data_IF_956791252141
#
_entry.id   IF_956791252141
#
_cell.length_a   1.000
_cell.length_b   1.000
_cell.length_c   1.000
_cell.angle_alpha   90.00
_cell.angle_beta   90.00
_cell.angle_gamma   90.00
#
_symmetry.space_group_name_H-M   'P 1'
#
loop_
_entity.id
_entity.type
_entity.pdbx_description
1 polymer ?
#
# COMPACT_ATOMS: atom_id res chain seq x y z
N UNK A 1 -26.24 -61.16 -20.32
CA UNK A 1 -25.49 -59.67 -20.27
C UNK A 1 -23.95 -59.82 -21.34
N UNK A 2 -24.54 -59.40 -22.18
CA UNK A 2 -23.54 -59.51 -23.30
C UNK A 2 -22.72 -58.22 -23.52
N UNK A 3 -21.53 -58.29 -24.28
CA UNK A 3 -21.05 -57.00 -24.44
C UNK A 3 -20.95 -56.66 -25.84
N UNK A 4 -21.45 -55.09 -26.55
CA UNK A 4 -21.68 -55.15 -27.68
C UNK A 4 -20.33 -54.96 -28.12
N UNK A 5 -19.67 -55.30 -29.12
CA UNK A 5 -18.26 -54.88 -29.62
C UNK A 5 -18.40 -54.21 -31.46
N UNK A 6 -18.08 -52.97 -31.64
CA UNK A 6 -18.20 -52.69 -32.89
C UNK A 6 -17.07 -51.80 -33.66
N UNK A 7 -15.98 -52.30 -33.70
CA UNK A 7 -15.04 -51.22 -34.51
C UNK A 7 -15.69 -51.51 -35.90
N UNK A 8 -15.68 -50.31 -37.20
CA UNK A 8 -15.79 -50.51 -38.30
C UNK A 8 -15.45 -48.75 -38.57
N UNK A 9 -14.18 -48.51 -39.59
CA UNK A 9 -12.73 -47.83 -40.02
C UNK A 9 -14.03 -47.00 -41.34
N UNK A 10 -14.29 -45.78 -41.02
CA UNK A 10 -14.09 -45.46 -43.20
C UNK A 10 -13.20 -44.09 -43.08
N UNK A 11 -12.12 -44.91 -43.91
CA UNK A 11 -10.91 -43.46 -44.66
C UNK A 11 -11.72 -42.32 -45.47
N UNK A 12 -10.95 -41.25 -45.20
CA UNK A 12 -11.60 -40.00 -46.52
C UNK A 12 -10.98 -39.14 -46.24
N UNK A 13 -9.51 -39.09 -46.94
CA UNK A 13 -8.51 -38.17 -47.68
C UNK A 13 -8.92 -37.02 -47.57
N UNK A 14 -8.20 -35.88 -46.91
CA UNK A 14 -7.80 -34.89 -47.16
C UNK A 14 -6.39 -34.55 -46.54
N UNK A 15 -5.68 -34.67 -47.63
CA UNK A 15 -4.17 -34.33 -48.04
C UNK A 15 -3.77 -32.88 -48.19
N UNK A 16 -2.92 -31.93 -48.12
CA UNK A 16 -1.99 -31.02 -48.59
C UNK A 16 -1.47 -29.86 -47.54
N UNK A 17 0.58 -29.46 -47.44
CA UNK A 17 0.92 -29.47 -46.83
C UNK A 17 1.19 -28.20 -46.29
N UNK A 18 2.32 -28.03 -45.11
CA UNK A 18 2.37 -27.16 -44.61
C UNK A 18 3.79 -27.21 -43.86
N UNK A 19 5.19 -27.63 -44.33
CA UNK A 19 6.21 -27.86 -43.73
C UNK A 19 7.37 -26.79 -45.03
N UNK A 20 8.20 -26.59 -44.40
CA UNK A 20 9.17 -25.84 -45.14
C UNK A 20 9.07 -24.48 -44.91
N UNK A 21 8.87 -23.43 -44.26
CA UNK A 21 9.89 -22.04 -44.34
C UNK A 21 9.91 -21.21 -43.06
N UNK A 22 10.85 -22.12 -42.21
CA UNK A 22 11.11 -21.26 -40.83
C UNK A 22 12.67 -21.45 -40.56
N UNK A 23 13.73 -22.03 -41.09
CA UNK A 23 14.81 -21.88 -40.90
C UNK A 23 15.84 -21.25 -42.04
N UNK A 24 16.60 -20.82 -41.68
CA UNK A 24 17.56 -19.46 -42.22
C UNK A 24 16.75 -18.04 -42.41
N UNK A 25 16.65 -17.16 -40.83
CA UNK A 25 16.71 -16.37 -40.90
C UNK A 25 17.74 -16.20 -39.20
N UNK A 26 18.44 -16.70 -38.99
CA UNK A 26 19.43 -16.57 -37.78
C UNK A 26 20.51 -16.28 -37.62
N UNK A 27 21.12 -15.86 -38.78
CA UNK A 27 22.69 -15.33 -38.82
C UNK A 27 22.61 -14.08 -39.85
N UNK A 28 22.37 -13.08 -39.48
CA UNK A 28 22.81 -11.96 -40.13
C UNK A 28 22.32 -10.45 -39.05
N UNK A 29 22.17 -10.37 -37.48
CA UNK A 29 22.71 -9.00 -37.13
C UNK A 29 23.20 -8.88 -36.25
N UNK A 30 24.46 -7.85 -36.96
CA UNK A 30 25.83 -8.24 -35.96
C UNK A 30 25.74 -6.77 -35.09
N UNK A 31 26.45 -7.26 -33.85
CA UNK A 31 26.70 -6.20 -33.23
C UNK A 31 26.96 -4.89 -33.60
N UNK A 32 25.69 -4.54 -32.60
CA UNK A 32 25.60 -2.65 -31.79
C UNK A 32 25.62 -2.85 -30.77
N UNK A 33 26.73 -2.83 -29.99
CA UNK A 33 26.76 -2.54 -28.26
C UNK A 33 25.83 -1.36 -28.51
N UNK A 34 25.06 -1.50 -27.65
CA UNK A 34 24.39 -0.24 -27.50
C UNK A 34 25.04 0.91 -26.15
N UNK A 35 25.54 1.93 -26.57
CA UNK A 35 26.33 2.83 -25.64
C UNK A 35 25.36 3.04 -23.92
N UNK A 36 26.43 2.47 -23.02
CA UNK A 36 25.54 2.28 -22.09
C UNK A 36 25.56 3.85 -21.42
N UNK A 37 24.25 3.96 -21.66
CA UNK A 37 24.16 5.40 -20.94
C UNK A 37 24.19 5.14 -19.16
N UNK A 38 25.44 5.56 -18.86
CA UNK A 38 25.51 5.60 -17.36
C UNK A 38 24.62 6.41 -16.81
N UNK A 39 23.88 6.19 -16.15
CA UNK A 39 23.22 6.59 -15.30
C UNK A 39 23.95 7.21 -14.31
N UNK A 40 24.59 8.24 -14.28
CA UNK A 40 25.07 9.04 -12.98
C UNK A 40 24.41 9.28 -11.98
N UNK A 41 24.58 7.96 -11.33
CA UNK A 41 24.04 8.29 -9.89
C UNK A 41 24.37 9.48 -9.33
N UNK A 42 23.77 10.73 -8.64
CA UNK A 42 24.09 11.33 -8.48
C UNK A 42 24.17 11.42 -7.19
N UNK A 43 26.03 11.01 -6.77
CA UNK A 43 26.32 10.79 -5.47
C UNK A 43 25.93 11.72 -4.48
N UNK A 44 25.05 11.33 -3.42
CA UNK A 44 24.76 12.10 -2.15
C UNK A 44 26.70 12.59 -1.94
N UNK A 45 27.32 13.82 -1.83
CA UNK A 45 28.05 14.29 -1.28
C UNK A 45 28.48 13.87 0.04
N UNK A 46 28.99 12.31 0.14
CA UNK A 46 29.40 12.24 1.36
C UNK A 46 30.07 13.20 2.18
N UNK A 47 29.17 13.70 3.03
CA UNK A 47 30.23 14.18 4.18
C UNK A 47 30.94 13.32 5.12
N UNK A 48 32.74 13.61 4.46
CA UNK A 48 33.43 12.59 4.74
C UNK A 48 33.55 12.84 6.56
N UNK A 49 33.84 11.87 7.19
CA UNK A 49 33.63 11.28 8.34
C UNK A 49 35.05 12.20 9.04
N UNK A 50 35.21 13.22 8.93
CA UNK A 50 36.33 13.71 9.95
C UNK A 50 36.05 14.80 10.56
N UNK A 51 36.23 14.75 11.72
CA UNK A 51 35.72 15.83 12.96
C UNK A 51 36.55 17.42 12.40
N UNK A 52 35.59 18.35 12.25
CA UNK A 52 35.04 19.55 12.45
C UNK A 52 34.35 19.88 12.49
N UNK A 53 33.73 20.43 13.68
CA UNK A 53 32.23 21.27 14.05
C UNK A 53 32.29 22.41 12.95
N UNK A 54 31.97 22.49 12.18
CA UNK A 54 31.00 23.40 11.24
C UNK A 54 30.03 23.98 11.75
N UNK A 55 29.43 24.77 12.72
CA UNK A 55 28.30 25.53 13.05
C UNK A 55 27.79 26.00 11.95
N UNK A 56 27.38 25.47 10.79
CA UNK A 56 26.34 25.67 10.12
C UNK A 56 24.72 25.41 10.69
N UNK A 57 23.94 25.84 11.31
CA UNK A 57 23.26 26.13 11.48
C UNK A 57 22.40 25.62 10.26
N UNK A 58 21.97 24.25 9.96
CA UNK A 58 20.85 24.75 8.49
C UNK A 58 19.69 24.23 8.87
N UNK A 59 19.39 25.29 8.76
CA UNK A 59 17.66 25.49 8.59
C UNK A 59 17.43 24.68 8.52
N UNK A 60 16.12 24.67 9.23
CA UNK A 60 14.84 23.42 9.41
C UNK A 60 14.75 22.73 7.96
N UNK A 61 14.87 21.70 8.06
CA UNK A 61 15.60 21.30 6.40
C UNK A 61 13.92 20.98 5.72
N UNK A 62 14.15 21.97 4.31
CA UNK A 62 13.34 21.89 3.27
C UNK A 62 12.34 20.63 3.25
N UNK A 63 12.90 19.44 3.43
CA UNK A 63 12.15 18.43 3.42
C UNK A 63 10.40 18.63 4.29
N UNK A 64 10.35 19.11 5.09
CA UNK A 64 9.42 19.07 5.96
C UNK A 64 8.44 19.85 5.13
N UNK A 65 8.69 20.95 4.53
CA UNK A 65 7.39 21.41 3.92
C UNK A 65 6.73 20.76 2.93
N UNK A 66 7.27 19.47 2.99
CA UNK A 66 6.63 18.19 1.39
C UNK A 66 6.44 17.54 2.06
N UNK A 67 6.47 16.47 3.45
CA UNK A 67 6.02 15.26 3.91
C UNK A 67 5.02 15.60 4.20
N UNK A 68 4.63 16.45 4.16
CA UNK A 68 3.06 16.82 5.35
C UNK A 68 2.12 16.19 4.19
N UNK A 69 2.25 15.87 3.04
CA UNK A 69 1.29 15.14 2.13
C UNK A 69 1.11 13.91 1.77
N UNK A 70 1.21 13.11 3.66
CA UNK A 70 0.76 11.62 3.84
C UNK A 70 -0.24 11.50 4.22
N UNK A 71 -0.93 10.39 3.26
CA UNK A 71 -2.60 9.91 3.99
C UNK A 71 -2.84 9.83 5.53
N UNK A 72 -2.16 10.14 6.58
CA UNK A 72 -2.23 9.62 8.08
C UNK A 72 -2.38 10.72 8.67
N UNK A 73 -1.56 12.33 8.47
CA UNK A 73 -1.57 13.08 8.76
C UNK A 73 -2.31 13.69 9.89
N UNK A 74 -3.51 13.77 9.97
CA UNK A 74 -4.22 14.72 11.03
C UNK A 74 -5.58 13.79 11.57
N UNK A 75 -5.12 12.46 11.96
CA UNK A 75 -6.56 11.41 12.80
C UNK A 75 -7.22 11.87 14.16
N UNK A 76 -5.89 13.36 14.78
CA UNK A 76 -6.15 14.15 15.95
C UNK A 76 -6.40 15.24 15.63
N UNK A 77 -7.97 15.94 16.03
CA UNK A 77 -8.85 17.07 15.83
C UNK A 77 -8.98 17.30 17.50
N UNK A 78 -8.70 17.95 17.87
CA UNK A 78 -9.16 19.22 19.07
C UNK A 78 -8.40 19.22 20.41
N UNK A 79 -7.77 18.20 20.69
CA UNK A 79 -6.89 17.69 21.96
C UNK A 79 -5.35 18.56 22.25
N UNK A 80 -4.70 18.98 23.05
CA UNK A 80 -3.35 19.69 23.25
C UNK A 80 -2.03 19.18 22.10
N UNK A 81 -1.27 19.56 22.15
CA UNK A 81 -0.12 19.60 21.03
C UNK A 81 0.54 18.25 21.23
N UNK A 82 0.94 17.98 22.55
CA UNK A 82 1.46 16.56 22.55
C UNK A 82 0.33 15.55 22.56
N UNK A 83 -1.05 15.11 23.09
CA UNK A 83 -2.27 14.25 22.73
C UNK A 83 -2.70 14.18 21.13
N UNK A 84 -2.50 15.04 20.70
CA UNK A 84 -2.58 15.08 19.16
C UNK A 84 -0.99 14.28 18.26
N UNK A 85 0.43 14.51 19.26
CA UNK A 85 1.47 13.74 18.41
C UNK A 85 0.88 11.48 18.95
N UNK A 86 0.20 11.58 20.14
CA UNK A 86 0.49 10.33 20.38
C UNK A 86 -0.96 9.74 19.28
N UNK A 87 -1.68 10.57 19.26
CA UNK A 87 -2.47 10.04 18.32
C UNK A 87 -2.28 9.88 16.48
N UNK A 88 -1.65 10.49 16.30
CA UNK A 88 -0.80 10.61 14.85
C UNK A 88 0.22 9.74 15.17
N UNK A 89 0.23 9.10 16.36
CA UNK A 89 1.81 8.19 15.56
C UNK A 89 0.63 7.09 16.00
N UNK A 90 -0.41 6.59 16.48
CA UNK A 90 -1.36 5.48 16.54
C UNK A 90 -1.96 5.52 15.35
N UNK A 91 -1.88 6.37 14.13
CA UNK A 91 -2.77 5.92 13.18
C UNK A 91 -1.66 6.02 12.10
N UNK A 92 -0.37 6.60 12.19
CA UNK A 92 0.50 5.95 11.52
C UNK A 92 1.29 4.79 11.77
N UNK A 93 1.26 3.83 12.92
CA UNK A 93 1.39 2.39 13.25
C UNK A 93 0.04 1.41 12.80
N UNK A 94 -1.27 2.04 12.92
CA UNK A 94 -2.49 1.23 11.65
C UNK A 94 -2.11 1.25 10.51
N UNK A 95 -1.39 2.38 10.17
CA UNK A 95 -1.57 2.48 8.64
C UNK A 95 -0.24 1.58 7.79
N UNK A 96 0.47 1.44 8.92
CA UNK A 96 2.03 0.27 8.94
C UNK A 96 1.47 -1.00 8.75
N UNK A 97 0.71 -1.16 9.98
CA UNK A 97 0.06 -2.56 9.55
C UNK A 97 -0.62 -2.99 8.51
N UNK A 98 -1.66 -2.19 8.35
CA UNK A 98 -2.40 -2.21 7.23
C UNK A 98 -1.84 -2.38 5.87
N UNK A 99 -0.60 -1.36 5.76
CA UNK A 99 0.51 -1.42 4.64
C UNK A 99 0.59 -3.10 4.28
N UNK A 100 1.12 -3.41 5.87
CA UNK A 100 2.17 -4.74 5.92
C UNK A 100 1.59 -5.88 5.33
N UNK A 101 0.20 -5.66 6.19
CA UNK A 101 -0.97 -7.22 5.40
C UNK A 101 -1.36 -7.52 4.02
N UNK A 102 -1.43 -6.00 3.41
CA UNK A 102 -1.35 -5.93 1.86
C UNK A 102 0.13 -6.20 1.19
N UNK A 103 1.12 -5.87 1.63
CA UNK A 103 2.40 -6.68 1.02
C UNK A 103 2.76 -7.97 1.15
N UNK A 104 2.01 -8.22 2.47
CA UNK A 104 2.28 -10.09 2.54
C UNK A 104 1.78 -10.73 1.14
N UNK A 105 0.72 -10.16 0.52
CA UNK A 105 0.67 -10.95 -0.89
C UNK A 105 1.35 -10.73 -2.07
N UNK A 106 2.64 -9.79 -1.81
CA UNK A 106 3.40 -9.23 -2.69
C UNK A 106 3.36 -7.93 -3.75
N UNK A 107 1.93 -7.16 -2.74
CA UNK A 107 1.90 -6.09 -3.48
C UNK A 107 2.64 -4.87 -3.49
N UNK A 108 3.43 -4.35 -4.64
CA UNK A 108 4.16 -3.47 -4.61
C UNK A 108 3.95 -2.12 -4.18
N UNK A 109 3.00 -1.83 -4.51
CA UNK A 109 1.83 -0.64 -3.98
C UNK A 109 1.72 -0.40 -2.30
N UNK A 110 1.14 -1.59 -1.98
CA UNK A 110 0.78 -1.69 -0.38
C UNK A 110 2.33 -1.52 0.09
N UNK A 111 3.81 -1.95 -0.21
CA UNK A 111 5.35 -1.84 0.06
C UNK A 111 5.62 -0.51 -0.01
N UNK A 112 5.32 -0.17 -1.21
CA UNK A 112 5.30 1.77 -1.25
C UNK A 112 4.71 2.38 -0.31
N UNK A 113 3.39 1.85 -0.02
CA UNK A 113 2.86 2.28 1.18
C UNK A 113 3.59 2.27 2.96
N UNK A 114 4.03 1.23 2.62
CA UNK A 114 4.41 1.29 3.95
C UNK A 114 5.76 2.24 4.40
N UNK A 115 7.06 2.32 2.92
CA UNK A 115 7.90 3.09 3.04
C UNK A 115 7.12 4.29 3.02
N UNK A 116 5.99 5.10 2.59
CA UNK A 116 5.48 6.53 2.56
C UNK A 116 5.38 6.40 4.00
N UNK A 117 4.64 5.66 4.74
CA UNK A 117 4.49 5.86 6.53
C UNK A 117 5.87 5.67 7.19
N UNK A 118 6.69 4.83 7.05
CA UNK A 118 8.15 4.95 7.30
C UNK A 118 8.65 6.05 7.02
N UNK A 119 8.96 6.36 6.02
CA UNK A 119 9.30 7.84 5.76
C UNK A 119 8.34 9.03 6.42
N UNK A 120 7.18 9.10 6.64
CA UNK A 120 6.58 9.80 7.02
C UNK A 120 7.22 9.98 9.01
N UNK A 121 6.91 8.85 9.63
CA UNK A 121 7.31 8.55 11.20
C UNK A 121 8.98 9.43 11.13
N UNK A 122 9.32 8.88 10.18
CA UNK A 122 11.37 9.71 10.42
C UNK A 122 11.06 10.85 10.25
N UNK A 123 10.28 11.65 9.47
CA UNK A 123 9.96 13.10 8.81
C UNK A 123 9.08 13.61 10.42
N UNK A 124 8.44 12.95 10.94
CA UNK A 124 7.74 13.79 11.73
C UNK A 124 8.54 13.73 13.24
N UNK A 125 9.68 13.30 13.17
CA UNK A 125 11.02 12.93 14.57
C UNK A 125 10.36 11.84 15.20
N UNK A 126 9.70 10.95 15.13
CA UNK A 126 9.46 9.56 15.90
C UNK A 126 10.17 9.00 15.93
N UNK A 127 10.92 8.09 16.69
CA UNK A 127 11.78 7.56 17.14
C UNK A 127 11.36 5.95 16.97
N UNK A 128 12.36 5.25 16.81
CA UNK A 128 11.76 3.43 16.10
C UNK A 128 11.38 3.00 17.41
N UNK A 129 11.45 3.77 18.70
CA UNK A 129 11.14 3.05 20.21
C UNK A 129 9.79 3.85 20.43
N UNK A 130 9.37 4.53 19.77
CA UNK A 130 7.97 5.08 19.84
C UNK A 130 6.87 4.05 18.76
N UNK A 131 7.56 3.93 17.59
CA UNK A 131 6.97 2.76 17.02
C UNK A 131 7.06 1.60 17.48
N UNK A 132 7.82 1.01 18.18
CA UNK A 132 7.66 -0.79 18.92
C UNK A 132 7.03 -0.08 20.39
N UNK A 133 7.00 0.47 20.46
CA UNK A 133 6.12 1.18 22.02
C UNK A 133 4.65 0.85 21.37
N UNK A 134 3.89 1.65 20.39
CA UNK A 134 2.92 2.01 19.56
C UNK A 134 2.64 0.64 18.81
N UNK A 135 3.19 0.06 18.39
CA UNK A 135 3.41 -1.36 17.97
C UNK A 135 3.11 -2.66 18.87
N UNK A 136 3.45 -2.59 20.26
CA UNK A 136 3.03 -2.90 21.12
C UNK A 136 2.28 -2.93 21.64
N UNK A 137 1.32 -1.81 21.61
CA UNK A 137 0.24 -1.26 22.50
C UNK A 137 -0.96 -1.90 21.30
N UNK A 138 -0.88 -1.66 20.29
CA UNK A 138 -2.07 -1.99 19.16
C UNK A 138 -1.77 -3.09 18.89
N UNK A 139 -0.66 -4.35 18.91
CA UNK A 139 -0.73 -5.46 19.33
C UNK A 139 -1.63 -6.19 20.48
N UNK A 140 -1.46 -5.47 21.68
CA UNK A 140 -1.65 -5.80 23.20
C UNK A 140 -3.75 -5.13 23.02
N UNK A 141 -4.16 -4.16 22.39
CA UNK A 141 -5.51 -3.90 21.85
C UNK A 141 -6.33 -5.28 21.07
N UNK A 142 -5.76 -5.49 19.95
CA UNK A 142 -5.48 -6.03 18.66
C UNK A 142 -5.71 -7.93 19.46
N UNK A 143 -5.15 -8.69 20.21
CA UNK A 143 -5.17 -9.66 20.46
C UNK A 143 -4.22 -10.55 19.95
N UNK A 144 -3.80 -11.86 20.39
CA UNK A 144 -2.60 -12.39 19.85
C UNK A 144 -3.09 -13.15 18.31
N UNK A 145 -4.41 -13.14 18.16
CA UNK A 145 -4.96 -13.55 17.18
C UNK A 145 -4.98 -12.87 15.92
N UNK A 146 -4.88 -11.57 16.02
CA UNK A 146 -4.91 -10.73 15.05
C UNK A 146 -3.69 -10.03 14.60
N UNK A 147 -2.72 -9.61 15.21
CA UNK A 147 -2.00 -9.13 15.23
C UNK A 147 -0.42 -9.71 16.12
N UNK A 148 0.01 -10.92 15.62
CA UNK A 148 1.05 -11.68 16.14
C UNK A 148 2.44 -10.97 16.85
N UNK A 149 2.88 -11.42 17.65
CA UNK A 149 4.05 -11.01 18.15
C UNK A 149 5.03 -10.94 17.00
N UNK A 150 5.62 -12.29 16.08
CA UNK A 150 6.43 -11.68 14.72
C UNK A 150 5.78 -10.78 13.84
N UNK A 151 4.27 -10.24 13.75
CA UNK A 151 4.18 -9.39 12.58
C UNK A 151 4.39 -8.33 13.38
N UNK A 152 4.53 -8.23 14.42
CA UNK A 152 4.85 -6.32 15.12
C UNK A 152 6.68 -6.68 15.07
N UNK A 153 7.16 -7.58 15.13
CA UNK A 153 8.69 -7.69 14.80
C UNK A 153 9.33 -6.87 13.56
N UNK A 154 8.64 -7.72 12.50
CA UNK A 154 8.36 -7.51 10.81
C UNK A 154 7.72 -5.99 10.65
N UNK A 155 6.70 -5.38 11.41
CA UNK A 155 6.34 -3.88 10.83
C UNK A 155 7.43 -3.31 11.71
N UNK A 156 8.07 -3.43 13.28
CA UNK A 156 9.61 -2.85 13.32
C UNK A 156 10.54 -2.58 12.60
N UNK A 157 10.99 -4.25 12.00
CA UNK A 157 12.05 -4.37 11.13
C UNK A 157 12.00 -3.48 9.74
N UNK A 158 10.97 -3.61 9.48
CA UNK A 158 10.85 -2.59 8.06
C UNK A 158 10.45 -1.31 8.45
N UNK A 159 10.02 -0.69 9.04
CA UNK A 159 9.83 0.37 9.67
C UNK A 159 11.57 0.96 9.97
N UNK A 160 12.21 0.38 10.94
CA UNK A 160 13.89 0.33 10.81
C UNK A 160 14.53 0.15 9.78
N UNK A 161 14.13 -0.36 8.86
CA UNK A 161 14.71 -0.67 7.21
C UNK A 161 14.71 0.70 6.42
N UNK A 162 13.93 1.35 7.02
CA UNK A 162 13.47 2.34 5.93
C UNK A 162 14.03 3.53 6.66
N UNK A 163 14.38 3.97 7.86
CA UNK A 163 14.55 4.91 8.78
C UNK A 163 15.90 4.73 8.60
N UNK A 164 16.80 3.72 8.33
CA UNK A 164 18.47 3.27 8.15
C UNK A 164 18.98 3.84 7.02
N UNK A 165 17.62 3.45 6.06
CA UNK A 165 18.31 3.88 4.57
C UNK A 165 18.16 5.57 4.16
N UNK A 166 17.42 6.47 5.01
CA UNK A 166 17.12 7.66 5.05
C UNK A 166 18.44 7.79 5.62
N UNK A 167 18.64 7.35 6.93
CA UNK A 167 19.88 7.22 7.78
C UNK A 167 21.23 7.82 6.88
N UNK A 168 21.43 6.75 6.21
CA UNK A 168 22.40 5.98 5.61
C UNK A 168 22.34 6.92 4.31
N UNK A 169 21.80 7.56 3.88
CA UNK A 169 21.21 9.00 2.61
C UNK A 169 22.26 10.33 3.18
N UNK A 170 22.15 10.24 4.69
CA UNK A 170 22.30 11.50 4.90
C UNK A 170 21.13 12.21 5.85
N UNK A 171 20.36 11.78 5.66
CA UNK A 171 18.86 12.72 6.16
C UNK A 171 18.82 12.11 7.15
N UNK A 172 18.77 13.46 7.89
CA UNK A 172 18.99 13.73 9.76
C UNK A 172 17.40 13.56 9.98
N UNK A 173 16.27 12.73 11.09
CA UNK A 173 15.19 12.90 11.44
C UNK A 173 15.41 14.36 12.45
N UNK A 174 13.79 14.84 13.04
CA UNK A 174 14.18 16.27 13.32
C UNK A 174 14.11 15.62 14.76
N UNK A 175 14.08 16.60 15.59
CA UNK A 175 13.63 16.53 17.20
C UNK A 175 14.91 15.52 18.18
N UNK A 176 15.64 14.97 17.30
CA UNK A 176 16.59 13.55 17.41
C UNK A 176 15.60 12.51 17.66
N UNK A 177 14.87 12.60 16.83
CA UNK A 177 14.10 11.17 16.59
C UNK A 177 14.55 10.18 15.62
N UNK A 178 13.84 9.03 14.69
CA UNK A 178 14.49 8.10 13.91
C UNK A 178 15.43 6.90 14.84
N UNK A 179 16.13 6.58 14.36
CA UNK A 179 17.40 5.29 14.89
C UNK A 179 17.50 5.83 15.89
N UNK A 180 17.61 4.28 17.22
CA UNK A 180 18.36 4.67 18.20
C UNK A 180 20.10 5.26 18.55
N UNK A 181 20.15 6.09 18.87
CA UNK A 181 21.94 6.12 19.23
C UNK A 181 22.60 5.57 19.49
N UNK A 182 21.74 4.61 20.49
CA UNK A 182 23.04 3.45 21.55
C UNK A 182 22.76 2.65 20.59
N UNK A 183 23.75 1.76 20.60
CA UNK A 183 24.49 0.51 19.58
C UNK A 183 23.67 -0.78 20.48
N UNK A 184 22.89 -0.55 21.74
CA UNK A 184 23.04 -1.44 22.65
C UNK A 184 22.04 -2.94 21.80
N UNK A 185 21.12 -2.50 20.97
CA UNK A 185 19.91 -3.48 20.13
C UNK A 185 21.19 -4.01 18.66
N UNK A 186 21.65 -5.41 19.29
CA UNK A 186 22.00 -5.79 17.84
C UNK A 186 21.31 -6.61 16.83
N UNK A 187 20.44 -6.02 17.10
CA UNK A 187 19.29 -6.30 15.84
C UNK A 187 18.90 -5.47 14.71
N UNK A 188 18.83 -4.25 15.62
CA UNK A 188 18.46 -2.59 14.86
C UNK A 188 20.10 -2.33 14.16
N UNK A 189 21.32 -2.60 14.61
CA UNK A 189 22.54 -2.57 14.06
C UNK A 189 22.91 -3.17 13.04
N UNK A 190 22.60 -5.24 12.98
CA UNK A 190 22.19 -5.96 12.38
C UNK A 190 21.73 -4.90 10.45
N UNK A 191 20.30 -4.38 11.12
CA UNK A 191 19.40 -4.28 9.83
C UNK A 191 19.83 -2.71 9.56
N UNK A 192 20.59 -1.91 9.88
CA UNK A 192 21.38 -0.58 9.25
C UNK A 192 22.67 -1.03 8.61
N UNK A 193 23.36 -2.24 9.41
CA UNK A 193 24.74 -2.45 8.20
C UNK A 193 23.85 -3.50 7.52
N UNK A 194 23.08 -4.30 6.84
CA UNK A 194 22.18 -4.36 5.57
C UNK A 194 21.94 -3.84 4.99
N UNK A 195 21.44 -2.40 5.57
CA UNK A 195 20.99 -1.47 4.56
C UNK A 195 21.94 -0.41 3.81
N UNK A 196 23.44 -0.43 4.52
CA UNK A 196 24.38 0.08 4.23
C UNK A 196 24.90 -0.56 3.20
N UNK A 197 25.43 -1.92 3.62
CA UNK A 197 25.39 -3.33 2.34
C UNK A 197 24.78 -3.45 0.75
N UNK A 198 23.63 -3.26 1.11
CA UNK A 198 22.45 -3.15 -0.19
C UNK A 198 22.74 -1.77 -0.46
N UNK A 199 22.92 -0.66 -0.19
CA UNK A 199 22.93 0.51 -0.96
C UNK A 199 24.33 0.71 -1.83
N UNK A 200 25.30 0.27 -0.76
CA UNK A 200 26.61 0.24 -1.52
C UNK A 200 26.90 -0.89 -2.70
N UNK A 201 25.98 -1.97 -2.55
CA UNK A 201 26.37 -2.44 -4.19
C UNK A 201 25.20 -2.35 -5.27
N UNK A 202 24.02 -1.09 -4.79
CA UNK A 202 23.22 -0.39 -5.79
C UNK A 202 23.99 0.45 -6.50
N UNK A 203 25.53 0.83 -6.06
CA UNK A 203 26.51 1.58 -6.86
C UNK A 203 27.12 0.02 -7.86
N UNK A 204 27.03 -0.69 -7.75
CA UNK A 204 27.38 -1.66 -8.78
C UNK A 204 26.85 -1.87 -9.47
N UNK A 205 25.36 -1.12 -9.95
CA UNK A 205 24.42 -2.14 -10.63
C UNK A 205 23.17 -2.79 -9.94
N UNK A 206 22.86 -3.15 -8.48
CA UNK A 206 21.82 -4.03 -8.44
C UNK A 206 21.03 -2.96 -8.48
N UNK A 207 20.24 -3.22 -9.06
CA UNK A 207 18.46 -2.59 -9.12
C UNK A 207 17.44 -3.13 -8.59
N UNK A 208 16.56 -2.81 -8.36
CA UNK A 208 15.20 -2.83 -8.02
C UNK A 208 14.58 -4.74 -8.87
N UNK A 209 14.52 -3.97 -10.51
CA UNK A 209 13.96 -4.84 -11.64
C UNK A 209 15.01 -6.25 -11.20
N UNK A 210 16.16 -6.04 -11.10
CA UNK A 210 16.99 -7.34 -11.14
C UNK A 210 16.87 -7.71 -9.91
N UNK A 211 16.38 -7.03 -8.94
CA UNK A 211 16.06 -7.94 -7.84
C UNK A 211 14.57 -9.12 -7.66
N UNK A 212 13.45 -8.22 -8.98
CA UNK A 212 12.46 -8.38 -9.00
C UNK A 212 12.58 -9.98 -9.64
N UNK A 213 13.29 -9.61 -11.04
CA UNK A 213 13.43 -10.29 -11.88
C UNK A 213 14.29 -11.98 -11.22
N UNK A 214 15.15 -11.52 -10.38
CA UNK A 214 15.90 -12.84 -9.86
C UNK A 214 14.87 -13.92 -9.09
N UNK A 215 14.30 -12.91 -8.05
CA UNK A 215 12.96 -13.43 -7.42
C UNK A 215 12.14 -14.50 -8.10
N UNK A 216 11.59 -13.64 -9.28
CA UNK A 216 10.47 -14.43 -10.25
C UNK A 216 11.54 -15.63 -10.90
N UNK A 217 12.64 -15.77 -10.93
CA UNK A 217 13.29 -16.72 -11.60
C UNK A 217 13.64 -17.95 -10.56
N UNK A 218 13.55 -17.47 -9.13
CA UNK A 218 14.15 -18.84 -8.00
C UNK A 218 12.95 -19.23 -7.95
N UNK A 219 13.41 -20.88 -8.65
CA UNK A 219 12.82 -21.72 -8.23
C UNK A 219 11.93 -22.32 -7.02
N UNK A 220 10.76 -22.48 -6.83
CA UNK A 220 9.75 -22.84 -5.58
C UNK A 220 10.37 -23.34 -4.65
N UNK A 221 11.29 -24.87 -5.34
CA UNK A 221 12.31 -25.53 -4.23
C UNK A 221 13.39 -25.24 -3.53
N UNK A 222 13.87 -23.71 -3.56
CA UNK A 222 14.77 -23.05 -3.25
C UNK A 222 14.10 -21.69 -2.30
N UNK A 223 12.81 -21.87 -2.31
CA UNK A 223 12.32 -20.08 -1.93
C UNK A 223 12.48 -20.84 -0.32
N UNK A 224 13.03 -20.83 0.69
CA UNK A 224 13.24 -20.61 1.91
C UNK A 224 12.47 -19.48 2.30
N UNK A 225 11.80 -19.20 3.85
CA UNK A 225 11.36 -18.51 4.47
C UNK A 225 12.15 -17.32 4.73
N UNK A 226 13.86 -17.40 5.04
CA UNK A 226 14.58 -16.32 4.94
C UNK A 226 15.41 -15.86 3.47
N UNK A 227 15.16 -16.75 2.92
CA UNK A 227 15.41 -15.96 1.47
C UNK A 227 14.46 -14.94 1.24
N UNK A 228 13.33 -15.08 1.64
CA UNK A 228 11.74 -14.56 0.78
C UNK A 228 12.09 -13.37 1.59
N UNK A 229 12.74 -13.35 3.32
CA UNK A 229 12.81 -12.16 3.81
C UNK A 229 14.07 -11.12 3.91
N UNK A 230 14.73 -11.79 3.51
CA UNK A 230 15.91 -11.03 2.68
C UNK A 230 15.69 -10.47 1.26
N UNK A 231 14.83 -11.34 0.48
CA UNK A 231 14.31 -10.58 -0.85
C UNK A 231 13.30 -9.63 -0.60
N UNK A 232 12.49 -9.70 0.15
CA UNK A 232 11.63 -8.48 0.60
C UNK A 232 12.51 -7.00 1.67
N UNK A 233 13.20 -7.40 2.45
CA UNK A 233 14.05 -6.42 3.39
C UNK A 233 15.18 -5.33 2.27
N UNK A 234 15.32 -6.53 1.40
CA UNK A 234 16.10 -5.72 -0.07
C UNK A 234 15.10 -4.89 -0.86
N UNK A 235 13.89 -5.32 -0.96
CA UNK A 235 12.76 -4.58 -1.91
C UNK A 235 12.69 -3.00 -1.40
N UNK A 236 12.49 -3.14 0.14
CA UNK A 236 12.17 -2.59 1.08
C UNK A 236 13.12 -1.14 0.87
N UNK A 237 14.85 -1.32 1.22
CA UNK A 237 15.68 -0.61 1.31
C UNK A 237 15.92 0.12 -0.46
N UNK A 238 15.80 -0.48 -1.84
CA UNK A 238 15.61 0.06 -2.81
C UNK A 238 14.71 0.76 -3.01
N UNK A 239 13.57 0.36 -2.50
CA UNK A 239 12.40 1.41 -3.03
C UNK A 239 11.85 2.77 -2.32
N UNK A 240 12.97 2.46 -0.90
CA UNK A 240 13.10 3.63 -0.10
C UNK A 240 14.18 4.99 -0.71
N UNK A 241 15.18 3.84 -1.31
CA UNK A 241 16.03 4.94 -2.16
C UNK A 241 15.74 5.31 -3.31
N UNK A 242 14.71 5.23 -3.98
CA UNK A 242 13.88 5.51 -5.47
C UNK A 242 12.89 6.66 -4.74
N UNK A 243 13.02 6.49 -3.50
CA UNK A 243 11.34 7.19 -3.12
C UNK A 243 12.50 8.67 -2.66
N UNK A 244 13.12 8.13 -1.70
CA UNK A 244 14.22 9.54 -1.34
C UNK A 244 15.00 10.09 -2.77
N UNK A 245 14.81 9.37 -3.97
CA UNK A 245 15.42 10.03 -4.57
C UNK A 245 14.54 10.93 -5.38
N UNK A 246 13.05 10.26 -5.92
CA UNK A 246 12.35 11.19 -6.54
C UNK A 246 11.82 12.00 -5.72
N UNK A 247 11.91 12.58 -3.90
CA UNK A 247 11.36 13.75 -3.38
C UNK A 247 12.49 15.09 -3.70
N UNK A 248 14.06 14.11 -3.75
CA UNK A 248 15.55 15.18 -3.75
C UNK A 248 15.30 15.60 -5.07
N UNK A 249 14.92 14.97 -6.43
CA UNK A 249 14.60 15.24 -7.52
C UNK A 249 13.52 16.76 -7.85
N UNK A 250 12.58 16.72 -7.04
CA UNK A 250 11.12 17.23 -7.29
C UNK A 250 11.36 18.31 -6.35
N UNK A 251 12.75 18.51 -5.38
CA UNK A 251 12.86 19.56 -4.23
C UNK A 251 14.14 20.62 -5.37
N UNK A 252 15.04 19.89 -6.13
CA UNK A 252 15.64 20.43 -6.80
C UNK A 252 14.86 21.28 -7.93
N UNK A 253 14.22 20.94 -8.55
CA UNK A 253 13.57 21.18 -9.72
C UNK A 253 12.64 22.53 -9.31
N UNK A 254 11.90 22.62 -8.04
CA UNK A 254 11.37 23.50 -7.25
C UNK A 254 12.08 24.57 -6.85
N UNK A 255 13.19 24.59 -6.68
CA UNK A 255 14.26 25.19 -5.94
C UNK A 255 15.20 26.28 -7.32
N UNK A 256 14.96 25.15 -8.52
CA UNK A 256 15.35 26.27 -10.12
C UNK A 256 14.07 26.66 -9.93
N UNK A 257 12.86 26.77 -9.89
CA UNK A 257 11.74 27.61 -10.18
C UNK A 257 11.77 28.61 -9.42
N UNK A 258 11.79 28.45 -8.39
CA UNK A 258 11.98 29.52 -7.25
C UNK A 258 12.65 31.30 -7.69
N UNK A 259 13.83 30.29 -8.14
CA UNK A 259 15.10 31.53 -8.54
C UNK A 259 14.85 32.24 -9.82
N UNK A 260 13.69 32.10 -10.23
CA UNK A 260 13.59 32.98 -11.47
C UNK A 260 12.55 33.97 -11.64
N UNK A 261 11.90 33.75 -10.58
CA UNK A 261 10.74 35.09 -10.11
C UNK A 261 11.29 36.72 -9.50
N UNK A 262 12.14 36.75 -9.79
CA UNK A 262 13.17 37.86 -9.08
C UNK A 262 13.36 38.79 -9.35
N UNK A 263 12.47 39.17 -10.54
CA UNK A 263 13.16 40.31 -11.84
C UNK A 263 11.91 41.18 -11.00
N UNK A 264 12.44 42.03 -10.67
CA UNK A 264 11.17 42.86 -9.70
C UNK A 264 10.49 43.99 -10.32
N UNK A 265 10.20 43.52 -11.92
CA UNK A 265 9.57 44.83 -12.67
C UNK A 265 7.99 44.02 -13.42
N UNK A 266 7.33 43.31 -12.89
CA UNK A 266 5.86 43.21 -13.40
C UNK A 266 4.76 43.29 -12.33
N UNK A 267 4.17 43.98 -12.65
CA UNK A 267 2.48 43.99 -11.76
C UNK A 267 2.14 42.72 -11.24
N UNK A 268 1.58 43.28 -9.97
CA UNK A 268 0.31 42.42 -8.88
C UNK A 268 -0.45 42.05 -9.83
N UNK A 269 -0.42 40.68 -10.10
CA UNK A 269 -1.21 39.70 -10.50
C UNK A 269 -1.42 38.91 -8.99
N UNK A 270 -1.62 38.65 -8.00
CA UNK A 270 -1.65 37.82 -6.73
C UNK A 270 -1.57 36.16 -7.49
N UNK A 271 -0.37 35.89 -8.05
CA UNK A 271 -0.12 34.41 -8.69
C UNK A 271 -0.97 33.28 -7.67
N UNK A 272 -1.83 32.52 -7.62
CA UNK A 272 -2.03 31.64 -6.77
C UNK A 272 -0.42 30.73 -6.40
N UNK A 273 -0.51 30.58 -4.76
CA UNK A 273 0.81 30.18 -4.40
C UNK A 273 1.19 28.59 -5.27
N UNK A 274 1.93 28.57 -5.79
CA UNK A 274 2.46 26.69 -6.21
C UNK A 274 1.60 26.04 -5.28
N UNK A 275 0.76 25.25 -5.98
CA UNK A 275 0.20 24.23 -4.93
C UNK A 275 1.25 23.35 -4.71
N UNK A 276 1.92 23.52 -3.44
CA UNK A 276 2.74 22.51 -2.91
C UNK A 276 1.86 21.30 -2.80
N UNK A 277 2.75 20.27 -2.51
CA UNK A 277 2.32 18.81 -2.25
C UNK A 277 1.62 18.90 -0.90
N UNK A 278 0.73 19.91 -1.20
CA UNK A 278 -0.14 20.19 0.89
C UNK A 278 -0.27 19.16 1.26
N UNK A 279 -0.62 19.57 2.49
CA UNK A 279 -0.39 18.95 3.75
C UNK A 279 -1.82 17.78 2.97
N UNK A 280 -1.82 16.61 3.71
CA UNK A 280 -2.78 15.40 2.90
C UNK A 280 -3.71 15.47 4.39
N UNK A 281 -4.47 15.85 4.07
CA UNK A 281 -5.81 15.54 5.23
C UNK A 281 -5.76 14.23 5.32
N UNK A 282 -5.93 13.66 6.08
CA UNK A 282 -6.68 12.33 6.49
C UNK A 282 -7.79 12.03 6.03
N UNK A 283 -8.39 12.79 6.58
CA UNK A 283 -10.29 13.05 5.73
C UNK A 283 -9.45 13.43 4.31
N UNK A 284 -9.05 13.38 3.05
CA UNK A 284 -8.95 13.44 2.11
C UNK A 284 -8.89 12.77 1.20
N UNK A 285 -10.16 12.58 0.21
CA UNK A 285 -11.10 11.03 -0.28
C UNK A 285 -9.79 10.42 -0.91
N UNK A 286 -8.70 11.04 -1.43
CA UNK A 286 -7.45 10.23 -1.85
C UNK A 286 -7.33 9.23 -1.09
N UNK A 287 -6.64 10.05 0.18
CA UNK A 287 -6.15 9.29 1.60
C UNK A 287 -6.91 8.21 2.02
N UNK A 288 -8.49 8.02 2.11
CA UNK A 288 -9.18 7.35 2.75
C UNK A 288 -9.56 6.67 1.36
N UNK A 289 -9.69 6.38 0.18
CA UNK A 289 -9.13 5.94 -0.76
C UNK A 289 -7.78 4.69 -1.00
N UNK A 290 -7.36 5.27 -1.01
CA UNK A 290 -5.94 4.47 -0.72
C UNK A 290 -5.81 3.33 0.53
N UNK A 291 -6.20 3.88 1.35
CA UNK A 291 -6.61 3.12 2.93
C UNK A 291 -7.77 1.81 2.91
N UNK A 292 -8.76 2.23 1.98
CA UNK A 292 -9.86 1.35 1.36
C UNK A 292 -9.37 0.24 0.75
N UNK A 293 -8.19 0.93 0.12
CA UNK A 293 -7.71 -0.21 -1.18
C UNK A 293 -6.71 -1.12 0.15
N UNK A 294 -6.16 -1.00 0.45
CA UNK A 294 -5.39 -1.61 1.27
C UNK A 294 -5.61 -2.55 2.35
N UNK A 295 -6.72 -1.94 3.29
CA UNK A 295 -7.65 -2.88 3.80
C UNK A 295 -8.61 -3.91 2.97
N UNK A 296 -8.84 -3.48 2.09
CA UNK A 296 -9.64 -4.37 0.70
C UNK A 296 -8.38 -5.77 0.05
N UNK A 297 -7.06 -5.03 0.17
CA UNK A 297 -6.10 -6.08 -0.23
C UNK A 297 -5.48 -7.16 1.10
N UNK A 298 -5.52 -6.44 1.85
CA UNK A 298 -5.03 -7.31 3.63
C UNK A 298 -6.64 -8.25 3.43
N UNK A 299 -7.57 -7.89 3.62
CA UNK A 299 -8.96 -8.45 3.42
C UNK A 299 -8.85 -10.23 2.84
N UNK A 300 -8.23 -9.78 1.65
CA UNK A 300 -8.53 -11.20 0.17
C UNK A 300 -7.47 -12.06 0.93
N UNK A 301 -6.37 -11.54 1.21
CA UNK A 301 -5.54 -12.68 1.92
C UNK A 301 -5.64 -13.22 2.92
N UNK A 302 -6.76 -12.77 3.99
CA UNK A 302 -7.72 -13.25 4.79
C UNK A 302 -6.81 -12.60 6.45
N UNK A 303 -6.68 -11.40 6.47
CA UNK A 303 -6.28 -10.55 7.30
C UNK A 303 -7.25 -10.31 8.04
N UNK A 304 -7.65 -10.73 9.71
CA UNK A 304 -8.89 -10.02 9.69
C UNK A 304 -8.86 -8.42 10.49
N UNK A 305 -7.98 -7.98 10.52
CA UNK A 305 -7.43 -6.28 10.91
C UNK A 305 -7.86 -5.43 9.90
N UNK A 306 -8.01 -6.55 8.61
CA UNK A 306 -7.77 -5.95 7.45
C UNK A 306 -9.20 -5.51 7.25
N UNK A 307 -10.05 -6.30 7.60
CA UNK A 307 -11.98 -6.21 7.36
C UNK A 307 -12.46 -5.06 8.49
N UNK A 308 -12.05 -5.24 9.38
CA UNK A 308 -12.27 -4.24 10.53
C UNK A 308 -12.01 -2.91 9.49
N UNK A 309 -10.75 -2.80 9.64
CA UNK A 309 -10.02 -1.53 8.77
C UNK A 309 -10.77 -0.88 7.68
N UNK A 310 -11.45 -2.13 6.78
CA UNK A 310 -11.81 -2.02 5.50
C UNK A 310 -13.38 -1.12 5.62
N UNK A 311 -13.86 -1.82 6.75
CA UNK A 311 -15.31 -0.89 7.45
C UNK A 311 -15.45 -0.13 8.06
N UNK A 312 -14.44 0.72 8.74
CA UNK A 312 -14.66 1.81 9.20
C UNK A 312 -13.86 2.60 8.72
N UNK A 313 -13.08 2.64 7.53
CA UNK A 313 -12.68 3.46 6.16
C UNK A 313 -13.78 4.00 4.89
N UNK A 314 -14.83 2.51 4.83
CA UNK A 314 -15.63 2.70 4.09
C UNK A 314 -16.48 3.60 4.79
N UNK A 315 -16.82 3.33 6.07
CA UNK A 315 -17.71 4.23 6.93
C UNK A 315 -17.22 5.63 6.85
N UNK A 316 -16.14 5.89 7.45
CA UNK A 316 -15.69 7.40 7.13
C UNK A 316 -16.31 7.91 5.82
N UNK A 317 -15.96 7.20 4.80
CA UNK A 317 -16.49 7.60 3.37
C UNK A 317 -17.93 8.28 3.25
N UNK A 318 -18.27 6.98 3.74
CA UNK A 318 -19.78 7.10 3.75
C UNK A 318 -20.03 8.51 4.27
N UNK A 319 -19.80 8.00 5.63
CA UNK A 319 -20.32 9.76 6.78
C UNK A 319 -19.85 11.07 6.11
N UNK A 320 -18.69 11.11 5.09
CA UNK A 320 -18.37 12.17 4.68
C UNK A 320 -19.12 12.64 3.21
N UNK A 321 -20.19 11.68 3.40
CA UNK A 321 -20.86 11.89 1.94
C UNK A 321 -20.16 11.70 0.35
N UNK A 322 -18.84 10.85 0.63
CA UNK A 322 -18.74 10.73 -0.38
C UNK A 322 -19.10 9.73 -1.10
N UNK A 323 -20.02 9.41 -2.39
CA UNK A 323 -19.89 7.82 -2.97
C UNK A 323 -19.23 7.35 -3.44
N UNK A 324 -19.38 5.88 -3.78
CA UNK A 324 -18.46 4.62 -3.67
C UNK A 324 -17.66 5.24 -5.13
N UNK A 325 -18.04 5.55 -5.96
CA UNK A 325 -17.24 6.25 -7.80
C UNK A 325 -16.21 6.99 -6.83
N UNK A 326 -17.05 8.20 -6.00
CA UNK A 326 -15.69 9.43 -5.77
C UNK A 326 -14.61 8.47 -5.37
N UNK A 327 -14.29 7.74 -4.31
CA UNK A 327 -13.58 7.16 -3.43
C UNK A 327 -12.56 6.14 -4.71
N UNK A 328 -13.79 5.17 -5.80
CA UNK A 328 -12.45 4.62 -6.67
C UNK A 328 -12.39 5.43 -7.61
N UNK A 329 -12.61 7.01 -7.88
CA UNK A 329 -11.86 7.69 -8.97
C UNK A 329 -11.06 8.34 -8.29
N UNK A 330 -10.67 8.32 -7.16
CA UNK A 330 -9.68 8.52 -6.08
C UNK A 330 -8.39 7.59 -6.19
N UNK A 331 -8.56 6.42 -6.83
CA UNK A 331 -7.74 5.65 -7.02
C UNK A 331 -6.77 5.98 -8.23
N UNK A 332 -5.57 5.50 -8.84
CA UNK A 332 -5.12 5.28 -9.89
C UNK A 332 -5.21 4.11 -10.71
N UNK A 333 -5.36 4.27 -11.59
CA UNK A 333 -5.44 2.50 -12.31
C UNK A 333 -4.00 1.62 -12.42
N UNK A 334 -3.19 2.34 -12.06
CA UNK A 334 -1.75 1.32 -11.81
C UNK A 334 -1.94 0.25 -10.14
N UNK A 335 -2.53 1.44 -9.13
CA UNK A 335 -2.58 0.60 -8.05
C UNK A 335 -3.46 -1.01 -8.16
N UNK A 336 -4.41 -0.89 -8.90
CA UNK A 336 -4.78 -2.31 -9.30
C UNK A 336 -4.20 -3.68 -9.46
N UNK A 337 -3.16 -2.81 -10.61
CA UNK A 337 -2.20 -3.70 -10.71
C UNK A 337 -0.95 -4.40 -9.72
N UNK A 338 -0.93 -3.45 -8.99
CA UNK A 338 0.30 -3.69 -8.36
C UNK A 338 0.28 -4.43 -6.55
N UNK A 339 -0.86 -4.74 -6.62
CA UNK A 339 -1.76 -5.21 -5.75
C UNK A 339 -1.63 -6.73 -5.50
N UNK A 340 -1.19 -7.61 -6.69
CA UNK A 340 -0.82 -8.82 -7.16
C UNK A 340 -2.26 -9.72 -6.10
N UNK A 341 -3.39 -9.02 -5.98
CA UNK A 341 -4.65 -9.27 -5.92
C UNK A 341 -4.89 -10.63 -5.79
N UNK A 342 -6.31 -10.76 -5.85
CA UNK A 342 -7.13 -11.86 -6.45
C UNK A 342 -6.86 -12.41 -7.69
N UNK A 343 -6.68 -11.90 -8.13
CA UNK A 343 -5.65 -12.10 -9.90
C UNK A 343 -4.48 -12.03 -10.14
N UNK A 344 -3.37 -12.33 -10.12
CA UNK A 344 -1.92 -12.29 -9.72
C UNK A 344 -1.58 -12.31 -11.15
N UNK A 345 -1.09 -11.00 -11.55
CA UNK A 345 -0.53 -10.55 -12.70
C UNK A 345 1.02 -11.79 -12.69
N UNK A 346 0.41 -12.98 -13.34
CA UNK A 346 1.71 -13.78 -13.84
C UNK A 346 2.27 -13.27 -15.38
N UNK A 347 3.47 -13.41 -15.50
CA UNK A 347 4.36 -12.59 -16.93
C UNK A 347 3.25 -13.60 -17.84
N UNK A 348 2.82 -12.53 -18.88
CA UNK A 348 2.11 -12.74 -19.88
C UNK A 348 0.00 -12.85 -19.83
N UNK A 349 -0.22 -12.59 -18.57
CA UNK A 349 -1.37 -12.43 -18.01
C UNK A 349 -2.27 -11.12 -18.84
N UNK A 350 -3.29 -10.72 -19.30
CA UNK A 350 -4.01 -9.29 -19.97
C UNK A 350 -3.52 -8.58 -18.66
N UNK A 351 -2.99 -7.23 -18.25
CA UNK A 351 -2.85 -6.58 -17.66
C UNK A 351 -3.91 -5.79 -17.11
N UNK A 352 -4.60 -5.39 -18.40
CA UNK A 352 -5.84 -4.64 -18.55
C UNK A 352 -6.99 -4.78 -17.60
N UNK A 353 -6.64 -7.02 -18.06
CA UNK A 353 -8.18 -7.55 -17.46
C UNK A 353 -7.82 -7.53 -15.72
N UNK A 354 -6.75 -7.92 -15.26
CA UNK A 354 -6.62 -8.02 -14.02
C UNK A 354 -6.77 -6.62 -13.23
N UNK A 355 -6.35 -5.65 -13.73
CA UNK A 355 -6.82 -3.84 -13.78
C UNK A 355 -8.72 -3.83 -12.93
N UNK A 356 -8.97 -4.43 -14.05
CA UNK A 356 -10.95 -4.56 -14.64
C UNK A 356 -11.29 -5.43 -13.59
N UNK A 357 -10.80 -6.34 -12.97
CA UNK A 357 -11.03 -7.36 -11.91
C UNK A 357 -11.01 -6.82 -10.80
N UNK A 358 -9.79 -6.54 -10.70
CA UNK A 358 -9.73 -5.73 -9.38
C UNK A 358 -10.18 -4.54 -8.61
N UNK A 359 -10.36 -3.78 -10.03
CA UNK A 359 -11.45 -2.52 -9.59
C UNK A 359 -12.77 -2.72 -9.37
N UNK A 360 -13.21 -3.90 -10.20
CA UNK A 360 -14.53 -4.52 -10.40
C UNK A 360 -14.92 -5.08 -8.49
N UNK A 361 -13.85 -5.82 -7.93
CA UNK A 361 -13.87 -6.65 -7.04
C UNK A 361 -13.90 -5.03 -5.81
N UNK A 362 -13.33 -4.46 -5.98
CA UNK A 362 -13.21 -3.56 -4.57
C UNK A 362 -14.27 -2.66 -4.89
N UNK A 363 -14.83 -2.34 -5.73
CA UNK A 363 -15.95 -1.53 -5.84
C UNK A 363 -17.49 -1.86 -5.71
N UNK A 364 -17.27 -3.66 -5.74
CA UNK A 364 -18.03 -4.91 -5.02
C UNK A 364 -18.51 -4.75 -3.83
N UNK A 365 -17.76 -4.64 -3.31
CA UNK A 365 -16.70 -4.59 -1.65
C UNK A 365 -17.71 -3.17 -0.85
N UNK A 366 -16.90 -2.45 -0.99
CA UNK A 366 -17.65 -0.99 -1.31
C UNK A 366 -18.73 -0.42 -1.28
N UNK A 367 -19.83 -1.29 -2.80
CA UNK A 367 -21.25 -0.82 -3.03
C UNK A 367 -21.87 -1.42 -1.61
N UNK A 368 -21.46 -3.06 -1.04
CA UNK A 368 -22.04 -4.17 -0.52
C UNK A 368 -22.37 -3.00 1.36
N UNK A 369 -21.28 -2.40 1.53
CA UNK A 369 -20.52 -2.20 2.83
C UNK A 369 -21.74 -0.68 2.59
N UNK A 370 -21.78 0.38 2.13
CA UNK A 370 -22.76 1.25 1.51
C UNK A 370 -24.39 0.74 1.77
N UNK A 371 -24.59 -0.48 0.88
CA UNK A 371 -26.05 -0.31 1.46
C UNK A 371 -26.45 -1.06 2.13
N UNK A 372 -25.33 -1.70 3.21
CA UNK A 372 -25.25 -2.57 4.34
C UNK A 372 -25.59 -1.44 5.65
N UNK A 373 -25.17 -0.23 5.58
CA UNK A 373 -25.64 1.11 6.55
C UNK A 373 -26.58 1.91 6.05
N UNK A 374 -27.16 1.81 4.47
CA UNK A 374 -28.00 2.89 3.89
C UNK A 374 -29.25 1.38 4.54
N UNK A 375 -29.03 0.03 4.57
CA UNK A 375 -30.72 -0.56 5.21
C UNK A 375 -30.38 -1.02 6.34
N UNK A 376 -29.44 -0.50 7.68
CA UNK A 376 -29.45 -0.24 8.57
C UNK A 376 -30.18 1.33 9.43
N UNK A 377 -30.15 1.91 8.20
CA UNK A 377 -31.15 3.31 8.70
C UNK A 377 -30.10 4.48 9.18
N UNK A 378 -28.96 4.10 9.04
CA UNK A 378 -27.63 5.18 8.83
C UNK A 378 -28.24 6.15 7.53
N UNK A 379 -28.16 7.99 7.43
CA UNK A 379 -28.18 8.51 6.89
C UNK A 379 -26.95 8.64 5.56
N UNK A 380 -27.12 8.62 4.47
CA UNK A 380 -26.21 9.18 3.63
C UNK A 380 -26.04 10.82 3.24
N UNK A 381 -25.18 11.23 3.56
CA UNK A 381 -25.50 13.00 3.49
C UNK A 381 -25.72 13.14 2.07
N UNK A 382 -25.63 12.47 1.15
CA UNK A 382 -25.62 12.97 -0.39
C UNK A 382 -26.57 12.21 -1.16
N UNK A 383 -27.38 11.36 -0.26
CA UNK A 383 -28.37 10.66 -0.78
C UNK A 383 -29.13 11.41 -1.98
N UNK A 384 -29.68 12.62 -1.20
CA UNK A 384 -30.94 13.11 -2.12
C UNK A 384 -30.02 13.82 -3.63
N UNK A 385 -28.65 14.22 -3.62
CA UNK A 385 -28.61 14.50 -4.78
C UNK A 385 -27.66 13.99 -5.49
N UNK A 386 -27.10 12.81 -5.34
CA UNK A 386 -26.41 11.73 -6.14
C UNK A 386 -27.30 10.75 -6.73
N UNK A 387 -27.72 10.28 -7.73
CA UNK A 387 -27.46 8.95 -8.23
C UNK A 387 -26.59 8.39 -8.45
N UNK A 388 -26.84 6.71 -8.07
CA UNK A 388 -25.38 5.92 -8.28
C UNK A 388 -24.95 5.78 -6.69
N UNK A 389 -24.69 6.62 -5.77
CA UNK A 389 -24.34 7.00 -5.00
C UNK A 389 -23.20 5.45 -4.22
N UNK A 390 -24.05 4.51 -4.29
CA UNK A 390 -23.93 3.29 -3.75
C UNK A 390 -23.15 2.10 -4.65
N UNK A 391 -23.07 2.52 -6.11
CA UNK A 391 -22.67 1.74 -7.16
C UNK A 391 -21.31 1.59 -8.36
N UNK A 392 -20.65 2.45 -8.52
CA UNK A 392 -18.94 2.55 -9.27
C UNK A 392 -19.32 1.86 -10.06
N UNK A 393 -19.34 2.24 -11.37
CA UNK A 393 -18.70 2.20 -12.73
C UNK A 393 -17.41 2.28 -13.12
N UNK A 394 -16.54 1.25 -12.93
CA UNK A 394 -15.32 0.47 -12.99
C UNK A 394 -14.45 0.57 -14.45
N UNK A 395 -13.52 1.33 -14.96
CA UNK A 395 -13.11 0.81 -16.16
C UNK A 395 -13.81 0.47 -17.01
N UNK A 396 -14.76 1.88 -17.27
CA UNK A 396 -15.91 1.35 -18.28
C UNK A 396 -17.04 0.47 -18.35
N UNK A 397 -16.60 -0.52 -17.30
CA UNK A 397 -18.05 -1.16 -16.95
C UNK A 397 -19.02 -0.95 -16.26
N UNK A 398 -20.32 -0.40 -16.79
CA UNK A 398 -21.37 0.07 -16.20
C UNK A 398 -21.75 -1.04 -15.26
N UNK A 399 -22.20 -0.16 -14.03
CA UNK A 399 -23.15 -1.27 -13.32
C UNK A 399 -24.39 -1.29 -13.52
N UNK A 400 -25.03 -2.04 -14.00
CA UNK A 400 -26.27 -2.27 -14.63
C UNK A 400 -27.20 -1.85 -13.09
N UNK A 401 -28.20 -1.07 -13.35
CA UNK A 401 -29.71 -1.28 -12.11
C UNK A 401 -29.87 -2.10 -11.80
N UNK A 402 -30.27 -3.80 -12.56
CA UNK A 402 -30.50 -4.99 -12.79
C UNK A 402 -29.21 -5.64 -11.74
N UNK A 403 -27.83 -5.45 -11.46
CA UNK A 403 -27.21 -5.62 -10.85
C UNK A 403 -26.92 -5.24 -9.59
N UNK A 404 -27.42 -4.01 -9.21
CA UNK A 404 -27.51 -2.94 -7.92
C UNK A 404 -28.71 -3.49 -7.07
N UNK A 405 -29.79 -3.57 -7.94
CA UNK A 405 -30.79 -4.73 -7.41
C UNK A 405 -30.90 -5.93 -7.02
N UNK A 406 -29.76 -6.87 -7.66
CA UNK A 406 -29.59 -8.21 -6.97
C UNK A 406 -28.84 -8.02 -5.98
N UNK A 407 -27.83 -6.71 -5.75
CA UNK A 407 -27.07 -6.93 -4.78
C UNK A 407 -27.72 -6.24 -3.54
N UNK A 408 -28.74 -5.08 -3.53
CA UNK A 408 -28.84 -4.86 -2.63
C UNK A 408 -30.22 -5.89 -1.87
N UNK A 409 -31.16 -6.84 -2.86
CA UNK A 409 -31.84 -7.90 -2.45
C UNK A 409 -30.76 -8.54 -1.42
N UNK A 410 -29.76 -9.40 -1.79
CA UNK A 410 -28.17 -9.86 -1.44
C UNK A 410 -28.38 -9.33 -0.15
N UNK A 411 -27.63 -8.46 0.18
CA UNK A 411 -27.44 -7.46 1.35
C UNK A 411 -29.00 -7.98 2.19
N UNK A 412 -29.63 -7.68 2.13
CA UNK A 412 -31.17 -7.26 2.55
C UNK A 412 -31.63 -8.84 3.12
N UNK A 413 -31.73 -9.75 2.55
CA UNK A 413 -31.52 -11.17 2.61
C UNK A 413 -30.41 -11.36 3.71
N UNK A 414 -29.20 -11.25 3.72
CA UNK A 414 -28.40 -11.76 4.51
C UNK A 414 -28.80 -10.82 6.04
N UNK A 415 -28.96 -9.31 6.38
CA UNK A 415 -29.37 -8.69 7.30
C UNK A 415 -30.42 -9.89 8.09
N UNK A 416 -31.36 -9.52 7.07
CA UNK A 416 -33.18 -10.40 7.91
C UNK A 416 -32.75 -11.84 8.40
N UNK A 417 -31.85 -12.69 7.55
CA UNK A 417 -30.71 -13.93 8.17
C UNK A 417 -30.25 -13.62 9.49
N UNK A 418 -29.11 -12.76 9.56
CA UNK A 418 -28.58 -12.64 10.68
C UNK A 418 -29.09 -11.78 11.98
N UNK A 419 -30.34 -11.01 11.74
CA UNK A 419 -30.95 -10.65 12.40
C UNK A 419 -31.77 -11.61 13.10
N UNK A 420 -32.41 -12.62 12.98
CA UNK A 420 -32.82 -14.08 13.26
C UNK A 420 -32.27 -14.68 13.92
N UNK A 421 -31.04 -15.03 13.44
CA UNK A 421 -30.12 -15.99 13.82
C UNK A 421 -29.47 -15.12 15.46
N UNK A 422 -29.51 -13.85 15.77
CA UNK A 422 -29.35 -13.45 16.75
C UNK A 422 -30.55 -13.40 17.71
N UNK A 423 -32.13 -13.29 17.24
CA UNK A 423 -32.87 -13.41 17.94
C UNK A 423 -33.36 -15.02 18.36
N UNK A 424 -33.00 -15.71 17.77
CA UNK A 424 -32.35 -17.13 18.23
C UNK A 424 -31.49 -17.41 18.90
N UNK A 425 -30.15 -17.21 19.08
CA UNK A 425 -29.29 -17.44 20.19
C UNK A 425 -30.09 -15.74 21.53
N UNK A 426 -30.15 -15.35 21.69
CA UNK A 426 -31.12 -14.65 22.51
C UNK A 426 -31.95 -15.27 23.43
N UNK A 427 -32.75 -15.93 22.64
CA UNK A 427 -33.93 -17.28 22.70
C UNK A 427 -33.72 -18.18 23.56
N UNK A 428 -32.37 -18.96 22.95
CA UNK A 428 -31.17 -20.21 23.42
C UNK A 428 -30.30 -19.54 25.18
N UNK A 429 -30.15 -18.16 25.04
CA UNK A 429 -29.59 -17.70 26.23
C UNK A 429 -30.39 -18.01 27.70
N UNK A 430 -31.48 -17.19 27.25
CA UNK A 430 -32.54 -17.16 28.67
C UNK A 430 -33.42 -18.62 29.27
N UNK A 431 -33.07 -19.34 28.36
CA UNK A 431 -33.67 -20.74 28.66
C UNK A 431 -32.45 -21.84 29.42
N UNK A 432 -31.41 -21.34 29.10
CA UNK A 432 -30.04 -21.91 30.41
C UNK A 432 -30.08 -21.51 31.45
N UNK A 433 -29.78 -20.03 31.67
CA UNK A 433 -30.16 -19.60 32.83
C UNK A 433 -31.18 -19.87 34.24
N UNK A 434 -32.63 -20.00 33.36
CA UNK A 434 -33.30 -20.82 34.54
C UNK A 434 -33.25 -22.01 34.85
N UNK A 435 -32.36 -22.48 34.32
CA UNK A 435 -32.30 -24.36 34.81
C UNK A 435 -30.65 -23.65 35.83
N UNK A 436 -30.18 -23.02 36.07
CA UNK A 436 -29.02 -22.89 36.75
C UNK A 436 -29.27 -22.44 38.58
N UNK A 437 -30.79 -22.10 38.88
CA UNK A 437 -30.79 -21.30 39.88
C UNK A 437 -31.95 -22.17 40.50
N UNK A 438 -32.06 -23.60 40.60
CA UNK A 438 -33.16 -24.73 41.36
C UNK A 438 -32.27 -25.79 41.60
N UNK A 439 -30.65 -25.39 41.72
CA UNK A 439 -29.75 -25.46 42.43
C UNK A 439 -29.15 -25.18 43.44
#
# INVERSE_FOLDING_TARGET
MSPVSLSAHVAGVLSLPRQRRARLAVEAIGRRTPAQDQLTVARFPRTARNGRACDRNFDEPVWRARYNASPVARLASSTGAEQEGDARLSALVRFLLLAHHAAKGGSLFALEQVIAGGVEAFACGYSLDDIKAEVTLLGMSMGPRSFTPMEQDVVVSWACLVMSTLSELGLVAPKGGGLPQSSDDRTYAGLRSFAAQTLARVSEGFTLQRVLLSQQMTPPEERTPALMLMQENTRIVLLTLQVAQRIRTTQLVNEFVSDEDDNEDSHDVPMPPPAGPGVVDPDNPRSVAVRVLLSFIGLVIGAPVSLRSFVDEAHRAYRKGWSAQEVVDNLKEEEFVQTRGIVPTVAGSDRELAEKINGVLISRFLSLAYMTWAFAGVEFPGAKTMEGWAWPTVLGMPTDAVEASNWSTFVLSTMKKEARRASQAAAAGSSGQQQQGET
#
